data_IF_114193091073
#
_entry.id   IF_114193091073
#
_cell.length_a   1.000
_cell.length_b   1.000
_cell.length_c   1.000
_cell.angle_alpha   90.00
_cell.angle_beta   90.00
_cell.angle_gamma   90.00
#
_symmetry.space_group_name_H-M   'P 1'
#
loop_
_entity.id
_entity.type
_entity.pdbx_description
1 polymer ?
#
# COMPACT_ATOMS: atom_id res chain seq x y z
N UNK A 1 -6.62 -0.30 22.67
CA UNK A 1 -5.96 0.34 21.74
C UNK A 1 -6.59 0.13 20.25
N UNK A 2 -6.68 1.24 19.33
CA UNK A 2 -7.80 0.95 18.29
C UNK A 2 -6.49 1.29 17.19
N UNK A 3 -6.37 0.37 15.97
CA UNK A 3 -5.73 -0.02 14.89
C UNK A 3 -7.01 0.71 13.72
N UNK A 4 -6.26 1.82 12.62
CA UNK A 4 -6.88 1.93 11.61
C UNK A 4 -6.16 1.52 10.25
N UNK A 5 -6.53 0.41 9.63
CA UNK A 5 -6.10 0.04 8.27
C UNK A 5 -6.65 0.71 7.14
N UNK A 6 -5.26 1.65 6.09
CA UNK A 6 -5.67 1.85 5.30
C UNK A 6 -4.76 1.41 3.99
N UNK A 7 -6.02 0.95 2.83
CA UNK A 7 -5.39 0.47 1.85
C UNK A 7 -5.20 1.40 0.89
N UNK A 8 -3.73 1.51 0.78
CA UNK A 8 -2.93 2.43 -0.58
C UNK A 8 -2.98 2.20 -1.01
N UNK A 9 -2.99 2.89 -2.27
CA UNK A 9 -3.48 2.74 -4.26
C UNK A 9 -2.63 4.29 -4.45
N UNK A 10 -2.75 3.77 -5.71
CA UNK A 10 -2.38 5.18 -6.39
C UNK A 10 -4.00 6.40 -7.06
N UNK A 11 -4.80 5.76 -6.13
CA UNK A 11 -5.83 6.62 -6.55
C UNK A 11 -6.11 8.02 -4.97
N UNK A 12 -6.52 8.86 -5.25
CA UNK A 12 -6.61 10.25 -4.66
C UNK A 12 -7.66 10.31 -3.29
N UNK A 13 -8.72 8.88 -3.66
CA UNK A 13 -9.35 8.49 -2.64
C UNK A 13 -8.32 7.99 -1.54
N UNK A 14 -7.18 7.13 -1.66
CA UNK A 14 -6.53 6.29 -0.68
C UNK A 14 -5.90 7.27 -0.14
N UNK A 15 -5.32 8.72 -0.11
CA UNK A 15 -4.84 9.81 0.34
C UNK A 15 -6.13 10.23 1.34
N UNK A 16 -7.45 10.29 1.01
CA UNK A 16 -8.22 10.84 1.79
C UNK A 16 -8.91 9.72 2.58
N UNK A 17 -8.56 8.16 2.85
CA UNK A 17 -8.65 7.16 3.78
C UNK A 17 -7.79 7.55 4.47
N UNK A 18 -6.55 7.74 4.40
CA UNK A 18 -5.11 8.31 5.16
C UNK A 18 -5.58 9.26 6.24
N UNK A 19 -5.86 10.69 5.47
CA UNK A 19 -6.18 11.40 6.37
C UNK A 19 -7.08 11.36 7.42
N UNK A 20 -8.11 10.36 7.03
CA UNK A 20 -8.80 10.49 8.15
C UNK A 20 -8.49 9.68 8.89
N UNK A 21 -7.83 8.27 8.90
CA UNK A 21 -7.43 7.29 9.96
C UNK A 21 -6.13 7.79 11.16
N UNK A 22 -5.82 8.95 9.83
CA UNK A 22 -4.57 9.65 10.80
C UNK A 22 -5.12 9.95 11.64
N UNK A 23 -6.37 10.63 11.99
CA UNK A 23 -7.15 12.07 12.49
C UNK A 23 -7.74 11.47 13.76
N UNK A 24 -7.82 10.33 13.39
CA UNK A 24 -8.95 9.25 14.02
C UNK A 24 -8.23 8.64 15.45
N UNK A 25 -7.19 8.60 14.87
CA UNK A 25 -5.71 7.31 15.75
C UNK A 25 -5.40 8.56 16.31
N UNK A 26 -5.02 9.49 16.12
CA UNK A 26 -4.61 10.65 17.35
C UNK A 26 -5.65 11.07 18.08
N UNK A 27 -6.90 11.20 17.99
CA UNK A 27 -7.86 11.75 18.44
C UNK A 27 -7.71 10.38 19.99
N UNK A 28 -7.92 8.98 19.33
CA UNK A 28 -8.40 8.06 20.32
C UNK A 28 -6.92 7.33 21.23
N UNK A 29 -5.53 7.59 21.01
CA UNK A 29 -4.52 7.44 21.43
C UNK A 29 -4.62 6.20 20.19
N UNK A 30 -4.84 5.71 19.17
CA UNK A 30 -4.57 4.14 17.98
C UNK A 30 -3.57 4.36 17.38
N UNK A 31 -3.28 3.93 16.77
CA UNK A 31 -2.32 3.68 15.40
C UNK A 31 -3.13 3.59 13.77
N UNK A 32 -2.06 3.80 13.22
CA UNK A 32 -2.51 3.50 11.66
C UNK A 32 -1.67 2.73 10.60
N UNK A 33 -2.26 1.76 10.24
CA UNK A 33 -1.32 0.47 9.67
C UNK A 33 -1.78 1.24 8.26
N UNK A 34 -0.53 1.01 7.13
CA UNK A 34 -1.03 1.36 5.57
C UNK A 34 -0.89 -0.43 5.63
N UNK A 35 -1.63 -0.77 4.29
CA UNK A 35 -1.49 -1.92 3.05
C UNK A 35 -1.56 -1.34 2.18
N UNK A 36 -0.55 -1.55 0.80
CA UNK A 36 -0.09 -1.77 -0.49
C UNK A 36 -0.15 -3.33 -1.04
N UNK A 37 -1.48 -3.15 -2.00
CA UNK A 37 -1.35 -4.83 -2.61
C UNK A 37 -0.75 -4.66 -3.62
N UNK A 38 -0.53 -5.75 -3.96
CA UNK A 38 0.58 -6.39 -4.97
C UNK A 38 -0.26 -7.25 -6.03
N UNK A 39 -0.60 -6.94 -6.68
CA UNK A 39 -1.07 -8.21 -7.49
C UNK A 39 -0.35 -9.38 -8.06
N UNK A 40 -0.48 -10.29 -8.02
CA UNK A 40 -0.14 -11.47 -8.47
C UNK A 40 0.65 -11.38 -10.32
N UNK A 41 1.26 -11.07 -10.62
CA UNK A 41 1.61 -11.21 -11.88
C UNK A 41 1.56 -12.57 -13.15
N UNK A 42 0.89 -12.67 -13.67
CA UNK A 42 0.65 -13.45 -15.24
C UNK A 42 2.17 -14.27 -15.16
N UNK A 43 1.91 -15.68 -15.47
CA UNK A 43 3.19 -15.92 -16.10
C UNK A 43 4.00 -15.62 -17.03
N UNK A 44 5.04 -14.88 -16.76
CA UNK A 44 5.73 -14.82 -18.10
C UNK A 44 6.95 -15.68 -19.05
N UNK A 45 6.79 -16.25 -20.01
CA UNK A 45 7.95 -16.92 -20.66
C UNK A 45 9.40 -16.75 -20.53
N UNK A 46 9.59 -15.61 -20.20
CA UNK A 46 10.86 -14.86 -19.73
C UNK A 46 11.19 -14.76 -18.70
N UNK A 47 11.58 -15.71 -17.92
CA UNK A 47 11.83 -15.88 -16.31
C UNK A 47 12.44 -14.45 -16.36
N UNK A 48 13.88 -14.30 -16.68
CA UNK A 48 14.24 -12.76 -16.55
C UNK A 48 13.82 -11.40 -16.78
N UNK A 49 12.51 -11.65 -17.71
CA UNK A 49 11.41 -10.28 -17.23
C UNK A 49 10.91 -10.25 -16.38
N UNK A 50 10.31 -11.29 -15.88
CA UNK A 50 9.35 -11.30 -14.70
C UNK A 50 10.05 -10.61 -13.31
N UNK A 51 11.40 -11.59 -12.93
CA UNK A 51 11.67 -10.95 -12.19
C UNK A 51 11.75 -9.51 -11.59
N UNK A 52 12.09 -8.61 -12.96
CA UNK A 52 11.79 -7.19 -13.27
C UNK A 52 11.31 -6.75 -12.77
N UNK A 53 9.64 -7.34 -13.53
CA UNK A 53 8.64 -6.83 -13.01
C UNK A 53 7.59 -6.48 -11.86
N UNK A 54 8.58 -8.00 -11.23
CA UNK A 54 7.74 -8.40 -9.83
C UNK A 54 9.04 -7.25 -8.48
N UNK A 55 10.18 -7.13 -9.00
CA UNK A 55 10.82 -5.82 -8.28
C UNK A 55 10.42 -4.47 -8.40
N UNK A 56 10.29 -4.07 -9.95
CA UNK A 56 9.21 -2.98 -10.19
C UNK A 56 7.79 -2.88 -9.26
N UNK A 57 7.07 -3.70 -9.10
CA UNK A 57 6.14 -3.95 -8.52
C UNK A 57 6.13 -3.66 -6.91
N UNK A 58 7.07 -3.97 -6.52
CA UNK A 58 7.56 -4.34 -5.13
C UNK A 58 8.07 -2.51 -4.74
N UNK A 59 8.47 -2.18 -5.76
CA UNK A 59 9.46 -0.53 -5.39
C UNK A 59 8.21 0.25 -5.51
N UNK A 60 7.09 0.40 -6.38
CA UNK A 60 6.01 1.08 -6.71
C UNK A 60 5.16 0.83 -5.05
N UNK A 61 5.05 -0.03 -5.02
CA UNK A 61 3.97 -0.27 -3.66
C UNK A 61 4.63 0.29 -2.18
N UNK A 62 6.14 0.32 -2.17
CA UNK A 62 6.79 0.75 -1.03
C UNK A 62 6.53 2.05 -1.10
N UNK A 63 6.90 2.86 -2.07
CA UNK A 63 6.78 4.43 -2.06
C UNK A 63 5.27 4.43 -1.75
N UNK A 64 4.36 3.82 -2.09
CA UNK A 64 3.28 4.34 -1.45
C UNK A 64 2.81 4.57 0.15
N UNK A 65 3.49 3.55 0.77
CA UNK A 65 3.63 3.42 1.84
C UNK A 65 4.60 3.86 3.11
N UNK A 66 5.37 4.32 2.24
CA UNK A 66 6.89 5.14 2.92
C UNK A 66 7.04 6.34 2.83
#
# INVERSE_FOLDING_TARGET
MRIYLVIMDETAESLVALRFASRRAARTAGAVHLLALIPPQPFNAFAGVQATIEEEARSRAEVLVT
#
